data_IF_696270423570
#
_entry.id   IF_696270423570
#
_cell.length_a   1.000
_cell.length_b   1.000
_cell.length_c   1.000
_cell.angle_alpha   90.00
_cell.angle_beta   90.00
_cell.angle_gamma   90.00
#
_symmetry.space_group_name_H-M   'P 1'
#
loop_
_entity.id
_entity.type
_entity.pdbx_description
1 polymer ?
#
# COMPACT_ATOMS: atom_id res chain seq x y z
N UNK A 1 -45.08 7.97 -6.46
CA UNK A 1 -44.59 6.72 -7.28
C UNK A 1 -43.20 6.93 -7.56
N UNK A 2 -42.23 6.78 -6.88
CA UNK A 2 -40.63 6.54 -7.16
C UNK A 2 -40.38 5.84 -8.47
N UNK A 3 -39.62 6.72 -9.31
CA UNK A 3 -39.16 6.81 -10.53
C UNK A 3 -37.98 5.31 -10.32
N UNK A 4 -38.49 4.25 -11.05
CA UNK A 4 -37.23 3.04 -11.08
C UNK A 4 -36.33 3.35 -11.76
N UNK A 5 -35.48 4.70 -11.35
CA UNK A 5 -33.80 4.20 -12.00
C UNK A 5 -33.02 3.53 -11.78
N UNK A 6 -33.19 2.44 -12.39
CA UNK A 6 -32.34 1.56 -13.17
C UNK A 6 -30.55 1.92 -12.29
N UNK A 7 -30.37 0.98 -11.46
CA UNK A 7 -28.86 0.58 -10.90
C UNK A 7 -28.91 -0.58 -11.52
N UNK A 8 -28.46 -0.26 -13.17
CA UNK A 8 -27.69 -0.86 -13.91
C UNK A 8 -26.48 -0.57 -14.00
N UNK A 9 -25.86 -2.13 -13.18
CA UNK A 9 -24.19 -2.40 -12.81
C UNK A 9 -23.65 -1.38 -14.55
N UNK A 10 -22.49 -0.83 -14.33
CA UNK A 10 -21.79 -0.37 -15.18
C UNK A 10 -21.44 -0.95 -16.22
N UNK A 11 -22.11 -1.67 -17.71
CA UNK A 11 -21.47 -2.82 -18.27
C UNK A 11 -19.47 -2.23 -18.34
N UNK A 12 -18.61 -2.93 -17.79
CA UNK A 12 -17.30 -3.12 -17.71
C UNK A 12 -16.67 -2.58 -16.13
N UNK A 13 -15.10 -1.59 -16.40
CA UNK A 13 -14.85 -1.07 -15.29
C UNK A 13 -15.17 0.31 -15.44
N UNK A 14 -15.97 0.44 -13.88
CA UNK A 14 -16.10 1.83 -13.37
C UNK A 14 -14.88 2.79 -13.54
N UNK A 15 -15.49 4.17 -13.92
CA UNK A 15 -14.17 5.14 -14.54
C UNK A 15 -14.79 6.05 -13.60
N UNK A 16 -14.46 6.27 -12.49
CA UNK A 16 -14.37 7.48 -11.87
C UNK A 16 -13.17 9.10 -12.37
N UNK A 17 -13.94 10.03 -11.81
CA UNK A 17 -13.37 11.14 -11.78
C UNK A 17 -11.67 11.14 -11.07
N UNK A 18 -11.35 10.11 -10.37
CA UNK A 18 -10.13 9.90 -10.02
C UNK A 18 -9.54 8.96 -10.57
N UNK A 19 -10.02 8.07 -10.99
CA UNK A 19 -9.31 6.64 -11.81
C UNK A 19 -8.94 7.55 -13.36
N UNK A 20 -10.01 8.32 -13.53
CA UNK A 20 -8.91 9.02 -14.68
C UNK A 20 -7.94 9.94 -14.32
N UNK A 21 -7.77 11.01 -13.63
CA UNK A 21 -6.53 11.52 -13.24
C UNK A 21 -5.53 10.54 -12.88
N UNK A 22 -5.73 9.62 -12.27
CA UNK A 22 -4.62 8.25 -11.96
C UNK A 22 -4.41 8.06 -13.56
N UNK A 23 -5.13 7.74 -14.32
CA UNK A 23 -4.81 7.31 -15.94
C UNK A 23 -4.04 8.44 -16.84
N UNK A 24 -4.36 10.04 -16.43
CA UNK A 24 -3.42 10.68 -16.92
C UNK A 24 -2.29 10.85 -16.60
N UNK A 25 -2.27 10.92 -15.24
CA UNK A 25 -0.68 11.25 -14.50
C UNK A 25 -0.11 9.76 -14.52
N UNK A 26 -0.58 8.43 -15.08
CA UNK A 26 0.53 7.45 -15.63
C UNK A 26 1.04 7.42 -16.83
N UNK A 27 0.37 7.99 -17.74
CA UNK A 27 0.47 8.20 -19.00
C UNK A 27 1.73 9.31 -19.09
N UNK A 28 1.70 10.49 -18.54
CA UNK A 28 2.73 11.82 -18.08
C UNK A 28 3.96 10.94 -16.99
N UNK A 29 4.31 9.71 -16.74
CA UNK A 29 5.08 9.09 -16.19
C UNK A 29 6.87 8.71 -16.93
N UNK A 30 7.83 9.35 -16.38
CA UNK A 30 8.86 9.25 -16.88
C UNK A 30 9.56 7.84 -16.42
N UNK A 31 9.21 6.79 -17.58
CA UNK A 31 9.93 5.75 -17.10
C UNK A 31 11.49 5.52 -16.96
N UNK A 32 11.73 4.58 -15.94
CA UNK A 32 13.33 4.66 -16.19
C UNK A 32 13.85 5.36 -14.99
N UNK A 33 13.22 6.07 -14.36
CA UNK A 33 13.38 7.13 -12.95
C UNK A 33 13.29 6.41 -11.48
N UNK A 34 12.81 5.07 -12.17
CA UNK A 34 12.29 3.98 -10.59
C UNK A 34 12.49 2.58 -11.23
N UNK A 35 13.75 1.90 -10.79
CA UNK A 35 13.76 0.75 -11.25
C UNK A 35 12.52 -0.78 -10.51
N UNK A 36 12.33 -1.93 -11.36
CA UNK A 36 11.32 -2.62 -10.52
C UNK A 36 11.36 -2.74 -9.40
N UNK A 37 12.75 -3.02 -8.62
CA UNK A 37 13.09 -3.53 -7.80
C UNK A 37 12.85 -2.07 -6.22
N UNK A 38 12.99 -1.15 -6.55
CA UNK A 38 12.52 -0.21 -5.79
C UNK A 38 10.87 -0.76 -5.81
N UNK A 39 10.19 -0.62 -7.01
CA UNK A 39 8.78 -0.43 -6.91
C UNK A 39 8.63 -2.03 -5.97
N UNK A 40 8.84 -3.08 -6.11
CA UNK A 40 8.58 -4.13 -5.47
C UNK A 40 8.93 -3.70 -3.50
N UNK A 41 9.60 -3.72 -3.55
CA UNK A 41 9.93 -2.79 -1.96
C UNK A 41 9.19 -1.92 -1.29
N UNK A 42 8.54 -0.67 -2.27
CA UNK A 42 7.67 -0.02 -2.05
C UNK A 42 6.06 -0.77 -1.72
N UNK A 43 5.86 -1.51 -2.76
CA UNK A 43 4.84 -2.25 -3.07
C UNK A 43 4.73 -2.93 -1.79
N UNK A 44 5.42 -3.83 -1.03
CA UNK A 44 5.78 -4.67 0.44
C UNK A 44 5.51 -3.34 1.48
N UNK A 45 5.75 -2.46 1.03
CA UNK A 45 5.94 -1.48 2.19
C UNK A 45 5.08 -0.70 2.75
N UNK A 46 3.91 -0.64 1.92
CA UNK A 46 2.90 0.06 1.53
C UNK A 46 1.76 -0.58 2.71
N UNK A 47 1.83 -1.68 3.02
CA UNK A 47 1.01 -2.37 4.79
C UNK A 47 1.03 -1.28 5.08
N UNK A 48 2.36 -0.68 5.51
CA UNK A 48 2.35 -0.33 6.96
C UNK A 48 1.45 1.24 7.20
N UNK A 49 1.40 1.58 6.16
CA UNK A 49 0.39 3.28 5.63
C UNK A 49 -0.83 2.69 5.88
N UNK A 50 -1.70 2.00 6.14
CA UNK A 50 -2.95 1.55 6.32
C UNK A 50 -4.09 1.61 4.83
N UNK A 51 -3.07 1.86 3.82
CA UNK A 51 -3.74 1.96 2.28
C UNK A 51 -4.21 1.01 1.64
N UNK A 52 -3.40 -0.26 1.83
CA UNK A 52 -4.02 -1.53 1.06
C UNK A 52 -3.78 -2.35 2.35
N UNK A 53 -4.31 -3.66 2.03
CA UNK A 53 -3.94 -4.35 3.14
C UNK A 53 -2.98 -5.64 2.56
N UNK A 54 -2.51 -6.56 3.26
CA UNK A 54 -1.57 -7.75 3.26
C UNK A 54 -1.77 -8.26 1.80
N UNK A 55 -2.74 -8.60 1.65
CA UNK A 55 -3.44 -9.28 0.66
C UNK A 55 -3.55 -8.36 -0.72
N UNK A 56 -3.67 -7.56 -0.62
CA UNK A 56 -3.36 -6.48 -1.99
C UNK A 56 -2.17 -6.26 -2.18
N UNK A 57 -1.36 -5.81 -0.80
CA UNK A 57 0.65 -5.84 -1.29
C UNK A 57 0.76 -6.70 -1.86
N UNK A 58 0.42 -7.80 -1.49
CA UNK A 58 0.92 -9.74 -2.15
C UNK A 58 0.53 -9.18 -3.83
N UNK A 59 -0.41 -8.91 -3.93
CA UNK A 59 -1.01 -9.13 -5.68
C UNK A 59 0.06 -7.87 -6.47
N UNK A 60 -0.23 -6.83 -5.72
CA UNK A 60 1.23 -5.39 -5.98
C UNK A 60 2.45 -6.23 -6.66
N UNK A 61 2.70 -6.74 -5.60
CA UNK A 61 4.33 -7.27 -5.77
C UNK A 61 4.15 -8.04 -6.83
N UNK A 62 3.25 -9.10 -6.75
CA UNK A 62 2.86 -10.25 -7.96
C UNK A 62 3.22 -9.31 -9.39
N UNK A 63 2.04 -8.38 -9.25
CA UNK A 63 1.88 -7.89 -10.27
C UNK A 63 3.56 -7.03 -11.05
N UNK A 64 4.13 -6.28 -9.82
CA UNK A 64 5.73 -5.51 -10.28
C UNK A 64 6.64 -6.96 -10.86
N UNK A 65 6.11 -7.78 -9.94
CA UNK A 65 7.38 -8.72 -10.45
C UNK A 65 7.23 -9.89 -11.63
N UNK A 66 5.65 -9.63 -12.40
CA UNK A 66 5.11 -10.36 -13.27
C UNK A 66 5.76 -9.82 -14.68
N UNK A 67 6.09 -8.12 -14.68
CA UNK A 67 7.06 -7.69 -16.35
C UNK A 67 8.18 -7.65 -15.58
N UNK A 68 8.82 -8.01 -16.79
CA UNK A 68 10.30 -7.92 -16.60
C UNK A 68 10.75 -6.56 -16.67
N UNK A 69 12.15 -7.06 -15.65
CA UNK A 69 12.74 -5.37 -15.24
C UNK A 69 13.32 -4.41 -16.46
N UNK A 70 13.50 -4.79 -17.84
CA UNK A 70 13.23 -3.56 -18.46
C UNK A 70 12.17 -3.21 -19.19
N UNK A 71 10.99 -3.86 -18.85
CA UNK A 71 9.78 -3.19 -19.09
C UNK A 71 9.22 -1.40 -18.21
N UNK A 72 10.89 -1.78 -17.33
CA UNK A 72 10.69 -0.15 -16.03
C UNK A 72 11.66 0.33 -16.42
N UNK A 73 12.98 -0.13 -17.48
CA UNK A 73 13.70 0.97 -18.03
C UNK A 73 12.98 2.25 -19.20
N UNK A 74 13.47 2.97 -20.04
CA UNK A 74 13.05 4.51 -20.30
C UNK A 74 12.94 4.10 -21.36
N UNK A 75 12.60 3.61 -22.04
CA UNK A 75 11.23 2.40 -23.70
C UNK A 75 10.72 1.80 -23.41
N UNK A 76 10.96 1.17 -22.21
CA UNK A 76 10.32 0.00 -21.70
C UNK A 76 8.35 0.06 -21.08
N UNK A 77 7.53 -0.20 -21.23
CA UNK A 77 6.10 -0.20 -20.78
C UNK A 77 5.83 -1.27 -19.94
N UNK A 78 5.60 -1.05 -18.75
CA UNK A 78 5.31 -2.19 -18.07
C UNK A 78 3.90 -2.37 -17.58
N UNK A 79 3.04 -2.79 -18.57
CA UNK A 79 1.65 -3.42 -18.79
C UNK A 79 1.78 -4.98 -18.60
N UNK A 80 0.76 -5.34 -17.84
CA UNK A 80 0.73 -6.57 -17.19
C UNK A 80 -0.45 -7.66 -17.90
N UNK A 81 -0.44 -8.47 -18.36
CA UNK A 81 -1.54 -9.28 -19.14
C UNK A 81 -2.51 -10.38 -18.59
N UNK A 82 -1.84 -10.78 -17.56
CA UNK A 82 -2.60 -11.75 -16.72
C UNK A 82 -3.81 -11.75 -16.88
N UNK A 83 -4.35 -12.82 -16.44
CA UNK A 83 -6.22 -12.67 -16.29
C UNK A 83 -5.44 -13.12 -14.89
N UNK A 84 -6.94 -12.86 -14.54
CA UNK A 84 -7.52 -12.29 -12.94
C UNK A 84 -7.44 -14.48 -12.82
N UNK A 85 -7.84 -14.84 -13.40
CA UNK A 85 -7.56 -16.88 -12.60
C UNK A 85 -6.21 -16.92 -12.62
N UNK A 86 -5.03 -16.76 -13.59
CA UNK A 86 -3.77 -16.88 -13.69
C UNK A 86 -3.01 -16.25 -12.36
N UNK A 87 -3.48 -14.88 -12.05
CA UNK A 87 -2.85 -13.99 -10.58
C UNK A 87 -3.80 -15.20 -9.73
N UNK A 88 -4.79 -15.22 -9.23
CA UNK A 88 -5.86 -15.55 -8.52
C UNK A 88 -4.93 -17.46 -8.10
N UNK A 89 -4.66 -17.53 -8.98
CA UNK A 89 -3.87 -19.13 -8.81
C UNK A 89 -2.41 -18.92 -7.92
N UNK A 90 -1.87 -17.87 -8.77
CA UNK A 90 -0.42 -17.45 -7.97
C UNK A 90 -0.38 -16.75 -6.68
N UNK A 91 -1.63 -16.18 -6.16
CA UNK A 91 -1.60 -15.39 -5.13
C UNK A 91 -2.88 -16.33 -3.95
N UNK A 92 -3.12 -17.52 -4.46
CA UNK A 92 -4.16 -18.33 -3.69
C UNK A 92 -5.65 -17.64 -3.39
N UNK A 93 -6.09 -17.00 -4.42
CA UNK A 93 -7.33 -16.52 -4.29
C UNK A 93 -8.54 -16.32 -5.79
N UNK A 94 -9.63 -16.59 -5.65
CA UNK A 94 -10.53 -16.80 -6.87
C UNK A 94 -10.29 -15.41 -7.10
N UNK A 95 -10.62 -15.64 -8.89
CA UNK A 95 -10.54 -14.69 -9.94
C UNK A 95 -11.73 -13.52 -9.60
N UNK A 96 -12.71 -14.03 -9.15
CA UNK A 96 -13.22 -12.72 -8.49
C UNK A 96 -12.92 -11.76 -7.05
N UNK A 97 -12.43 -12.72 -6.05
CA UNK A 97 -11.32 -11.62 -5.23
C UNK A 97 -10.13 -10.74 -6.18
N UNK A 98 -9.69 -11.30 -6.64
CA UNK A 98 -8.37 -10.60 -7.59
C UNK A 98 -8.90 -9.41 -8.49
N UNK A 99 -10.26 -9.60 -8.80
CA UNK A 99 -11.29 -8.36 -9.64
C UNK A 99 -11.53 -7.58 -9.04
N UNK A 100 -11.79 -7.37 -7.87
CA UNK A 100 -12.37 -6.71 -6.49
C UNK A 100 -10.99 -6.14 -5.84
N UNK A 101 -9.89 -7.17 -5.77
CA UNK A 101 -8.81 -6.29 -5.75
C UNK A 101 -7.78 -5.92 -6.47
N UNK A 102 -7.86 -5.50 -7.64
CA UNK A 102 -7.69 -4.66 -8.82
C UNK A 102 -8.22 -3.20 -8.86
N UNK A 103 -9.84 -3.48 -8.72
CA UNK A 103 -10.58 -2.38 -8.69
C UNK A 103 -10.06 -1.66 -6.95
N UNK A 104 -9.98 -1.69 -6.01
CA UNK A 104 -9.30 -1.53 -4.95
C UNK A 104 -8.11 -0.31 -5.22
N UNK A 105 -7.03 -1.36 -6.23
CA UNK A 105 -5.56 -1.17 -6.04
C UNK A 105 -5.66 0.05 -7.16
N UNK A 106 -7.28 0.15 -8.18
CA UNK A 106 -7.05 1.55 -8.79
C UNK A 106 -8.03 2.69 -7.95
N UNK A 107 -8.77 2.37 -7.05
CA UNK A 107 -9.18 3.25 -6.57
C UNK A 107 -8.36 4.28 -5.59
N UNK A 108 -7.10 3.44 -5.14
CA UNK A 108 -5.74 3.81 -4.18
C UNK A 108 -5.03 4.42 -5.03
N UNK A 109 -5.16 4.23 -6.72
CA UNK A 109 -3.74 4.95 -7.41
C UNK A 109 -2.60 4.29 -7.68
N UNK A 110 -2.95 2.98 -6.93
CA UNK A 110 -1.84 2.12 -7.35
C UNK A 110 -1.08 1.36 -8.50
N UNK A 111 -2.63 0.79 -9.23
CA UNK A 111 -2.66 0.71 -10.65
C UNK A 111 -3.41 1.21 -11.62
N UNK A 112 -3.38 1.48 -13.05
CA UNK A 112 -4.18 1.90 -13.95
C UNK A 112 -4.70 0.59 -14.75
N UNK A 113 -5.75 1.20 -15.56
CA UNK A 113 -6.20 0.42 -16.04
C UNK A 113 -6.05 0.13 -18.40
N UNK A 114 -5.58 -0.51 -18.73
CA UNK A 114 -5.76 0.07 -20.61
C UNK A 114 -6.54 -1.32 -20.72
N UNK A 115 -7.99 -0.16 -21.31
CA UNK A 115 -8.78 -0.95 -21.80
C UNK A 115 -9.24 -1.16 -22.84
N UNK A 116 -9.70 -2.12 -23.71
CA UNK A 116 -10.17 -2.44 -24.78
C UNK A 116 -11.63 -2.20 -24.53
N UNK A 117 -12.38 -2.08 -25.96
CA UNK A 117 -14.00 -2.20 -25.76
C UNK A 117 -14.49 -3.42 -25.26
N UNK A 118 -13.92 -4.69 -24.79
CA UNK A 118 -14.46 -5.41 -24.41
C UNK A 118 -13.85 -5.78 -22.94
N UNK A 119 -12.98 -4.88 -22.57
CA UNK A 119 -12.04 -5.05 -21.04
C UNK A 119 -11.35 -6.49 -21.04
N UNK A 120 -11.13 -6.90 -22.06
CA UNK A 120 -10.06 -7.91 -22.11
C UNK A 120 -8.57 -7.53 -21.76
N UNK A 121 -7.78 -8.71 -21.38
CA UNK A 121 -6.47 -7.74 -21.19
C UNK A 121 -5.30 -8.70 -22.61
N UNK A 122 -4.91 -7.86 -23.45
CA UNK A 122 -4.02 -8.57 -24.48
C UNK A 122 -3.29 -7.59 -25.21
N UNK A 123 -1.56 -8.40 -25.42
CA UNK A 123 -0.73 -7.86 -25.89
C UNK A 123 -1.07 -7.46 -27.49
N UNK A 124 -0.91 -6.46 -27.95
CA UNK A 124 -0.24 -5.96 -29.31
C UNK A 124 0.85 -5.95 -30.00
N UNK A 125 1.22 -7.09 -30.63
CA UNK A 125 2.91 -7.51 -31.36
C UNK A 125 2.59 -7.15 -32.58
N UNK A 126 3.80 -6.30 -32.67
CA UNK A 126 4.68 -6.18 -34.26
C UNK A 126 4.56 -7.29 -35.20
N UNK A 127 5.14 -7.27 -36.34
CA UNK A 127 5.26 -8.14 -37.39
C UNK A 127 6.36 -9.30 -36.88
N UNK A 128 7.45 -8.97 -36.12
CA UNK A 128 8.28 -9.60 -35.63
C UNK A 128 7.96 -10.52 -34.14
N UNK A 129 6.56 -10.20 -33.81
CA UNK A 129 6.05 -10.67 -32.62
C UNK A 129 6.60 -9.85 -31.11
N UNK A 130 7.35 -8.78 -31.36
CA UNK A 130 7.81 -8.15 -29.79
C UNK A 130 6.27 -7.39 -29.77
N UNK A 131 6.21 -7.07 -28.81
CA UNK A 131 4.73 -6.14 -27.94
C UNK A 131 5.51 -5.05 -28.04
N UNK A 132 4.47 -4.27 -28.85
CA UNK A 132 4.83 -2.89 -29.02
C UNK A 132 3.59 -1.93 -27.84
N UNK A 133 1.89 -2.51 -27.87
CA UNK A 133 1.09 -1.75 -27.30
C UNK A 133 -0.09 -3.31 -26.40
N UNK A 134 -0.94 -2.66 -25.62
CA UNK A 134 -1.73 -3.72 -25.76
C UNK A 134 -2.44 -3.09 -24.39
N UNK A 135 -3.80 -4.11 -24.25
CA UNK A 135 -4.94 -3.80 -23.05
C UNK A 135 -4.66 -4.58 -21.62
N UNK A 136 -4.34 -3.44 -20.55
CA UNK A 136 -3.64 -4.38 -19.52
C UNK A 136 -3.64 -3.52 -18.47
N UNK A 137 -3.16 -4.45 -17.18
CA UNK A 137 -2.76 -3.33 -16.40
C UNK A 137 -1.64 -2.61 -15.35
N UNK A 138 -1.65 -1.39 -16.02
CA UNK A 138 -1.07 -0.55 -16.17
C UNK A 138 -0.49 -0.01 -15.23
N UNK A 139 1.29 -0.27 -14.48
CA UNK A 139 1.84 -0.31 -13.72
C UNK A 139 2.38 0.99 -13.91
N UNK A 140 2.69 2.01 -14.84
CA UNK A 140 3.29 3.41 -15.01
C UNK A 140 2.75 4.77 -14.05
N UNK A 141 1.81 4.68 -12.96
CA UNK A 141 1.29 5.48 -11.94
C UNK A 141 2.20 5.06 -10.83
N UNK A 142 2.35 3.62 -10.67
CA UNK A 142 3.36 3.88 -9.59
C UNK A 142 4.60 4.24 -9.63
N UNK A 143 5.55 4.42 -10.83
CA UNK A 143 6.59 5.45 -11.03
C UNK A 143 6.10 6.64 -10.79
N UNK A 144 5.02 7.14 -11.57
CA UNK A 144 4.33 8.20 -11.09
C UNK A 144 4.39 8.83 -9.79
N UNK A 145 4.32 8.28 -8.84
CA UNK A 145 3.53 8.56 -7.80
C UNK A 145 4.96 7.96 -6.33
N UNK A 146 6.01 6.93 -7.30
CA UNK A 146 6.83 6.47 -6.40
C UNK A 146 7.10 7.64 -5.19
N UNK A 147 7.74 9.05 -5.49
CA UNK A 147 8.22 9.64 -4.56
C UNK A 147 7.03 9.98 -3.33
N UNK A 148 6.09 10.05 -3.64
CA UNK A 148 4.50 10.67 -2.60
C UNK A 148 4.75 9.30 -1.58
N UNK A 149 4.46 8.17 -2.36
CA UNK A 149 4.36 6.56 -1.78
C UNK A 149 5.64 6.14 -0.95
N UNK A 150 6.47 6.73 -1.47
CA UNK A 150 7.70 6.24 -0.78
C UNK A 150 7.96 7.45 0.81
N UNK A 151 7.54 8.38 0.76
CA UNK A 151 7.44 9.31 1.85
C UNK A 151 6.54 9.19 2.88
N UNK A 152 4.79 8.43 2.19
CA UNK A 152 4.14 8.11 3.38
C UNK A 152 4.36 6.51 4.03
N UNK A 153 5.23 5.87 3.21
CA UNK A 153 6.01 4.71 3.85
C UNK A 153 6.99 4.80 5.12
N UNK A 154 7.75 6.23 4.99
CA UNK A 154 8.79 6.59 5.57
C UNK A 154 8.36 7.09 6.99
N UNK A 155 7.31 7.71 6.77
CA UNK A 155 6.21 8.72 7.60
C UNK A 155 5.83 7.63 8.25
N UNK A 156 4.77 6.95 7.94
CA UNK A 156 4.41 5.85 8.98
C UNK A 156 5.43 4.71 9.87
N UNK A 157 6.95 4.02 9.25
CA UNK A 157 7.16 4.06 10.01
C UNK A 157 8.07 4.69 10.90
N UNK A 158 8.45 6.02 11.07
CA UNK A 158 9.41 6.79 11.51
C UNK A 158 8.09 7.10 12.93
N UNK A 159 6.71 7.26 12.83
CA UNK A 159 6.09 7.62 13.85
C UNK A 159 5.43 6.32 14.53
N UNK A 160 5.85 4.69 13.77
CA UNK A 160 5.75 3.71 14.57
C UNK A 160 6.95 3.26 15.30
N UNK A 161 8.12 4.08 15.06
CA UNK A 161 9.37 3.71 15.59
C UNK A 161 9.49 4.43 17.06
N UNK A 162 8.77 6.24 16.95
CA UNK A 162 8.87 7.00 17.95
C UNK A 162 7.78 6.63 18.73
N UNK A 163 6.69 5.89 18.79
CA UNK A 163 6.04 5.58 19.84
C UNK A 163 5.97 4.12 20.40
N UNK A 164 6.79 3.35 19.34
CA UNK A 164 7.54 2.70 20.14
C UNK A 164 8.45 2.72 21.01
N UNK A 165 9.35 3.50 20.89
CA UNK A 165 10.74 4.06 21.41
C UNK A 165 9.40 4.99 23.12
N UNK A 166 8.94 5.65 22.79
CA UNK A 166 8.39 6.08 23.97
C UNK A 166 7.94 5.05 24.76
N UNK A 167 6.87 3.98 23.97
CA UNK A 167 6.77 2.73 25.08
C UNK A 167 7.56 1.98 25.83
N UNK A 168 8.72 1.81 25.27
CA UNK A 168 9.62 1.44 25.56
C UNK A 168 10.60 1.98 27.03
N UNK A 169 10.60 3.34 26.56
CA UNK A 169 10.65 4.27 28.33
C UNK A 169 9.95 4.19 29.30
N UNK A 170 8.40 4.55 28.73
CA UNK A 170 7.39 4.34 29.33
C UNK A 170 7.87 3.03 30.45
N UNK A 171 7.82 2.00 29.86
CA UNK A 171 7.92 0.32 30.27
C UNK A 171 8.72 0.17 31.21
N UNK A 172 10.32 0.89 30.93
CA UNK A 172 11.44 0.91 31.61
C UNK A 172 11.15 1.77 32.95
N UNK A 173 10.73 3.15 32.84
CA UNK A 173 10.48 3.68 34.09
C UNK A 173 9.51 3.29 35.15
N UNK A 174 8.09 2.44 34.54
CA UNK A 174 7.44 1.62 35.42
C UNK A 174 8.49 0.33 35.91
N UNK A 175 9.17 -0.27 35.21
CA UNK A 175 9.74 -1.25 35.96
C UNK A 175 10.59 -0.84 36.65
N UNK A 176 11.69 0.53 36.62
CA UNK A 176 12.65 1.04 37.76
C UNK A 176 11.80 1.49 39.42
N UNK A 177 10.66 1.89 38.50
CA UNK A 177 9.83 2.42 40.18
C UNK A 177 9.43 1.26 40.81
N UNK A 178 8.47 0.17 40.52
CA UNK A 178 8.10 -1.03 40.61
C UNK A 178 9.37 -1.27 42.01
N UNK A 179 10.65 -1.41 40.93
CA UNK A 179 11.41 -2.69 41.96
C UNK A 179 12.29 -1.46 42.64
N UNK A 180 12.18 -0.31 42.66
CA UNK A 180 12.68 1.32 43.93
C UNK A 180 11.43 0.86 44.98
N UNK A 181 10.49 0.95 45.21
CA UNK A 181 8.61 0.73 45.67
C UNK A 181 9.56 -0.58 46.41
N UNK A 182 9.74 -1.65 45.75
CA UNK A 182 10.14 -3.11 46.43
C UNK A 182 11.12 -3.31 47.27
N UNK A 183 12.29 -2.62 46.84
CA UNK A 183 13.57 -1.94 47.51
C UNK A 183 13.45 -1.53 49.03
N UNK A 184 12.58 -0.75 49.23
CA UNK A 184 12.26 0.20 50.14
C UNK A 184 11.99 -0.72 51.73
N UNK A 185 12.72 -1.14 52.83
CA UNK A 185 12.32 -1.34 54.05
C UNK A 185 11.89 0.01 54.71
N UNK A 186 10.99 -0.12 55.42
CA UNK A 186 10.10 0.44 56.43
C UNK A 186 9.86 2.12 55.56
N UNK A 187 9.20 2.40 54.54
CA UNK A 187 9.00 3.75 53.90
C UNK A 187 7.82 4.00 54.60
N UNK A 188 7.96 5.56 55.14
CA UNK A 188 7.93 6.68 55.77
C UNK A 188 5.95 6.97 54.56
N UNK A 189 5.09 7.43 54.93
CA UNK A 189 3.92 7.89 54.38
C UNK A 189 4.45 9.19 53.43
N UNK A 190 5.54 9.86 53.97
CA UNK A 190 5.76 10.90 52.76
C UNK A 190 6.70 10.51 51.52
N UNK A 191 7.57 9.38 52.24
CA UNK A 191 7.84 8.50 50.56
C UNK A 191 7.29 8.30 49.67
N UNK A 192 6.42 7.57 49.97
CA UNK A 192 4.70 6.44 49.54
C UNK A 192 4.36 7.87 48.78
N UNK A 193 3.61 8.65 49.56
CA UNK A 193 2.75 9.68 48.29
C UNK A 193 3.66 10.45 47.20
N UNK A 194 5.23 10.78 47.99
CA UNK A 194 6.52 11.26 46.66
C UNK A 194 5.96 10.67 45.10
N UNK A 195 6.68 9.08 45.47
CA UNK A 195 6.46 8.31 44.55
C UNK A 195 5.07 7.90 43.76
N UNK A 196 4.04 7.92 44.71
CA UNK A 196 2.72 7.66 43.74
C UNK A 196 2.56 8.98 43.08
N UNK A 197 2.80 10.41 43.30
CA UNK A 197 2.82 11.46 43.25
C UNK A 197 3.84 12.01 41.51
N UNK A 198 4.84 11.01 41.58
CA UNK A 198 5.79 11.05 40.39
C UNK A 198 5.17 10.18 39.76
N UNK A 199 4.74 8.68 39.63
CA UNK A 199 3.80 7.90 39.29
C UNK A 199 2.53 8.75 38.15
N UNK A 200 1.91 9.49 38.99
CA UNK A 200 0.93 9.97 38.20
C UNK A 200 1.30 10.98 37.62
N UNK A 201 2.44 11.80 38.02
CA UNK A 201 2.97 13.05 36.77
C UNK A 201 3.22 12.09 35.55
N UNK A 202 4.00 10.79 35.61
CA UNK A 202 4.19 10.12 34.49
C UNK A 202 3.08 9.69 33.74
N UNK A 203 2.34 9.36 34.46
CA UNK A 203 0.88 8.74 33.78
C UNK A 203 0.33 10.00 33.19
N UNK A 204 0.02 11.26 33.68
CA UNK A 204 -0.29 12.06 32.76
C UNK A 204 0.19 12.89 31.87
N UNK A 205 1.71 12.64 31.84
CA UNK A 205 2.07 13.18 30.77
C UNK A 205 2.20 12.42 28.96
N UNK A 206 1.56 11.40 29.72
CA UNK A 206 1.75 9.80 28.33
C UNK A 206 0.55 9.84 27.69
N UNK A 207 -0.47 9.69 29.08
CA UNK A 207 -2.29 9.52 28.59
C UNK A 207 -2.68 7.87 29.18
#
# INVERSE_FOLDING_TARGET
MGDPHTDRRPIGRRMTPQRAGYRRLAQSAEIGTVTRGQLAVLAQNLTCTGLISATESHLLVTLVNTAPAEAFDKSGRPIIFKSNQQLGFEIGRSAGRVSRMLSSLFDAGLITMQDSGNYKRYPVRNRDGAVVDGCGIDMRILIARYRELDQLVRQAKAEKSAASAALRRYRGALRNLRYALATVTAPSDRVLARIAGRVERVVALVG
#
